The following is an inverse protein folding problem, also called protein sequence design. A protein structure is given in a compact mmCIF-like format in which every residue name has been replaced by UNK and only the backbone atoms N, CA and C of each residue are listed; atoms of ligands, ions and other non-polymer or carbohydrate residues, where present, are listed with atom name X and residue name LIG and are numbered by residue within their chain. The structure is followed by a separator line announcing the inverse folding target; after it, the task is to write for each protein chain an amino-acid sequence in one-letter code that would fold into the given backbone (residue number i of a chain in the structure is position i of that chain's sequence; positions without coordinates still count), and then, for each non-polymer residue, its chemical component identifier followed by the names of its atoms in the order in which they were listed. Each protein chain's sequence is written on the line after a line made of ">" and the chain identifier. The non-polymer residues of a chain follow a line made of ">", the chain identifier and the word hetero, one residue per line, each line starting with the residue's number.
data_IF_373879002641
#
_entry.id   IF_373879002641
#
_cell.length_a   1.000
_cell.length_b   1.000
_cell.length_c   1.000
_cell.angle_alpha   90.00
_cell.angle_beta   90.00
_cell.angle_gamma   90.00
#
_symmetry.space_group_name_H-M   'P 1'
#
loop_
_entity.id
_entity.type
_entity.pdbx_description
1 polymer ?
#
# COMPACT_ATOMS: atom_id res chain seq x y z
N UNK A 1 23.14 -16.93 23.34
CA UNK A 1 21.95 -16.77 22.48
C UNK A 1 22.30 -15.52 21.50
N UNK A 2 22.01 -15.69 20.31
CA UNK A 2 22.41 -14.33 19.36
C UNK A 2 21.42 -13.24 19.64
N UNK A 3 21.52 -11.92 20.18
CA UNK A 3 20.94 -11.09 20.49
C UNK A 3 20.85 -10.23 19.25
N UNK A 4 19.03 -9.29 18.74
CA UNK A 4 18.60 -8.51 18.34
C UNK A 4 20.36 -7.75 17.49
N UNK A 5 21.07 -7.26 18.35
CA UNK A 5 22.09 -5.81 18.03
C UNK A 5 22.93 -6.88 17.57
N UNK A 6 23.29 -8.37 18.33
CA UNK A 6 24.40 -8.95 16.80
C UNK A 6 23.66 -9.40 15.86
N UNK A 7 22.08 -8.94 15.35
CA UNK A 7 21.88 -9.70 13.83
C UNK A 7 21.91 -7.98 13.05
N UNK A 8 21.60 -6.94 14.05
CA UNK A 8 22.04 -6.11 13.03
C UNK A 8 23.36 -5.27 12.88
N UNK A 9 24.60 -5.78 13.68
CA UNK A 9 25.61 -5.76 13.55
C UNK A 9 26.19 -6.22 12.83
N UNK A 10 25.85 -7.39 12.48
CA UNK A 10 26.42 -8.41 11.48
C UNK A 10 25.65 -8.11 10.30
N UNK A 11 23.74 -7.92 9.93
CA UNK A 11 23.34 -7.68 8.68
C UNK A 11 22.84 -6.57 8.19
N UNK A 12 23.09 -5.76 9.17
CA UNK A 12 21.92 -4.23 9.09
C UNK A 12 22.97 -3.34 8.07
N UNK A 13 22.30 -2.62 7.33
CA UNK A 13 21.97 -1.77 6.31
C UNK A 13 20.93 -0.47 6.77
N UNK A 14 22.23 0.41 7.07
CA UNK A 14 21.50 1.67 6.94
C UNK A 14 21.10 2.69 5.95
N UNK A 15 20.01 3.20 5.70
CA UNK A 15 19.68 3.92 4.96
C UNK A 15 19.04 5.28 5.00
N UNK A 16 19.41 6.73 4.65
CA UNK A 16 19.05 7.84 5.10
C UNK A 16 18.00 8.30 3.68
N UNK A 17 16.76 9.17 4.52
CA UNK A 17 15.61 9.37 3.74
C UNK A 17 15.82 9.70 2.42
N UNK A 18 15.26 9.71 1.55
CA UNK A 18 15.48 9.71 -0.19
C UNK A 18 16.52 8.71 -0.65
N UNK A 19 17.33 7.86 -0.01
CA UNK A 19 18.40 7.18 -0.67
C UNK A 19 17.98 5.91 -0.62
N UNK A 20 17.86 5.43 -2.27
CA UNK A 20 17.67 4.13 -2.97
C UNK A 20 18.30 3.14 -2.21
N UNK A 21 17.68 2.06 -2.18
CA UNK A 21 18.36 0.77 -1.31
C UNK A 21 18.81 0.44 -3.06
N UNK A 22 17.76 -0.24 -3.91
CA UNK A 22 17.78 -0.39 -5.12
C UNK A 22 16.89 0.36 -6.16
N UNK A 23 17.12 -0.06 -7.31
CA UNK A 23 16.51 0.70 -8.63
C UNK A 23 16.10 -0.20 -9.10
N UNK A 24 14.55 -0.01 -10.14
CA UNK A 24 13.96 -0.55 -11.14
C UNK A 24 14.92 -1.47 -12.26
N UNK A 25 14.97 -2.44 -12.08
CA UNK A 25 15.74 -3.20 -13.51
C UNK A 25 17.36 -3.42 -13.33
N UNK A 26 17.70 -3.62 -12.19
CA UNK A 26 18.93 -3.68 -11.34
C UNK A 26 18.98 -5.38 -10.86
N UNK A 27 20.33 -5.66 -11.16
CA UNK A 27 20.44 -7.09 -10.77
C UNK A 27 20.61 -7.17 -9.15
N UNK A 28 20.00 -8.09 -8.41
CA UNK A 28 19.69 -8.28 -7.27
C UNK A 28 19.20 -9.89 -5.97
N UNK A 29 20.44 -10.04 -5.83
CA UNK A 29 20.42 -11.50 -5.18
C UNK A 29 20.16 -11.22 -3.47
N UNK A 30 20.12 -10.05 -3.11
CA UNK A 30 19.38 -10.04 -1.70
C UNK A 30 18.23 -9.24 -1.97
N UNK A 31 17.53 -9.57 -0.27
CA UNK A 31 16.65 -9.23 0.13
C UNK A 31 16.62 -8.26 1.35
N UNK A 32 15.47 -7.91 1.52
CA UNK A 32 15.29 -7.20 2.52
C UNK A 32 14.56 -6.89 3.95
N UNK A 33 14.17 -7.11 4.84
CA UNK A 33 13.58 -6.92 6.28
C UNK A 33 14.05 -5.38 6.57
N UNK A 34 12.79 -5.05 6.91
CA UNK A 34 12.89 -3.43 7.75
C UNK A 34 12.75 -4.20 9.05
N UNK A 35 13.76 -3.23 9.64
CA UNK A 35 14.31 -3.49 11.32
C UNK A 35 13.52 -2.09 11.79
N UNK A 36 13.54 -0.86 11.61
CA UNK A 36 13.15 0.46 11.47
C UNK A 36 12.95 1.41 10.53
N UNK A 37 12.11 2.06 10.42
CA UNK A 37 12.01 3.25 9.43
C UNK A 37 11.03 2.77 8.32
N UNK A 38 10.79 3.53 6.83
CA UNK A 38 9.84 2.65 6.05
C UNK A 38 10.34 3.40 4.85
N UNK A 39 9.96 2.40 3.98
CA UNK A 39 10.47 1.98 2.83
C UNK A 39 9.56 2.41 1.74
N UNK A 40 9.46 3.24 0.48
CA UNK A 40 8.65 3.39 -0.48
C UNK A 40 9.13 2.38 -1.92
N UNK A 41 8.04 1.44 -2.33
CA UNK A 41 8.33 0.65 -3.11
C UNK A 41 7.52 1.88 -4.52
N UNK A 42 8.47 1.97 -5.50
CA UNK A 42 8.03 2.85 -6.68
C UNK A 42 8.56 2.00 -7.74
N UNK A 43 7.57 2.77 -8.64
CA UNK A 43 7.46 2.25 -10.50
C UNK A 43 7.99 3.33 -10.91
N UNK A 44 8.53 3.29 -12.11
CA UNK A 44 8.65 4.33 -12.97
C UNK A 44 7.25 4.17 -14.15
N UNK A 45 6.91 5.64 -14.31
CA UNK A 45 5.83 5.69 -15.08
C UNK A 45 5.76 7.05 -16.07
N UNK A 46 5.76 7.43 -17.17
CA UNK A 46 6.01 8.40 -18.30
C UNK A 46 5.23 9.62 -17.80
N UNK A 47 4.61 9.79 -16.34
CA UNK A 47 4.68 10.96 -15.30
C UNK A 47 5.69 11.04 -14.37
N UNK A 48 6.36 10.23 -14.28
CA UNK A 48 7.15 10.23 -13.17
C UNK A 48 7.33 8.86 -12.41
N UNK A 49 8.04 9.17 -10.98
CA UNK A 49 7.98 7.97 -10.35
C UNK A 49 6.63 7.89 -9.17
N UNK A 50 5.99 6.75 -9.48
CA UNK A 50 4.59 6.26 -8.36
C UNK A 50 5.20 5.76 -7.35
N UNK A 51 4.29 5.77 -6.50
CA UNK A 51 4.98 5.29 -5.34
C UNK A 51 3.53 4.27 -5.64
N UNK A 52 3.96 2.70 -5.08
CA UNK A 52 2.95 1.67 -5.36
C UNK A 52 2.66 1.42 -4.18
N UNK A 53 3.48 1.04 -3.02
CA UNK A 53 3.19 0.71 -1.30
C UNK A 53 4.21 1.51 -0.60
N UNK A 54 4.40 1.89 0.36
CA UNK A 54 5.20 1.80 1.43
C UNK A 54 5.25 1.23 2.66
N UNK A 55 5.88 0.77 2.65
CA UNK A 55 6.12 -0.79 3.62
C UNK A 55 6.89 0.02 5.05
N UNK A 56 6.47 -0.88 6.27
CA UNK A 56 6.73 -0.45 7.36
C UNK A 56 7.88 -1.58 8.13
N UNK A 57 8.25 -1.74 9.32
CA UNK A 57 9.48 -2.22 10.29
C UNK A 57 8.57 -3.82 10.65
N UNK A 58 9.34 -4.87 10.09
CA UNK A 58 9.02 -6.22 10.09
C UNK A 58 8.12 -6.61 8.69
N UNK A 59 8.13 -5.98 8.03
CA UNK A 59 7.80 -6.11 6.28
C UNK A 59 9.03 -6.00 5.48
N UNK A 60 8.90 -7.11 4.24
CA UNK A 60 9.81 -7.40 3.51
C UNK A 60 9.92 -6.90 2.12
N UNK A 61 11.08 -6.61 1.20
CA UNK A 61 11.11 -6.28 -0.13
C UNK A 61 12.31 -6.67 -0.68
N UNK A 62 12.21 -7.08 -1.77
CA UNK A 62 13.39 -7.09 -3.37
C UNK A 62 13.02 -8.68 -3.31
N UNK A 63 12.68 -9.32 -2.25
CA UNK A 63 12.20 -11.21 -2.77
C UNK A 63 11.91 -11.49 -3.99
N UNK A 64 11.69 -10.73 -4.71
CA UNK A 64 11.13 -11.23 -6.32
C UNK A 64 12.47 -10.99 -7.02
N UNK A 65 13.47 -10.73 -6.88
CA UNK A 65 14.27 -11.19 -7.45
C UNK A 65 15.42 -12.16 -7.03
N UNK A 66 15.23 -12.33 -5.78
CA UNK A 66 15.73 -13.53 -5.26
C UNK A 66 15.15 -15.02 -5.63
N UNK A 67 13.56 -14.77 -5.78
CA UNK A 67 12.66 -15.86 -6.14
C UNK A 67 13.09 -16.22 -7.80
N UNK A 68 12.56 -15.52 -8.18
CA UNK A 68 12.70 -15.37 -10.24
C UNK A 68 13.87 -15.26 -10.37
N UNK A 69 15.26 -14.71 -9.71
CA UNK A 69 16.69 -14.93 -10.30
C UNK A 69 16.20 -13.78 -11.61
N UNK A 70 15.37 -12.95 -11.35
CA UNK A 70 15.20 -11.72 -12.57
C UNK A 70 15.41 -10.60 -11.44
N UNK A 71 15.84 -9.17 -12.73
CA UNK A 71 15.42 -8.14 -12.28
C UNK A 71 14.23 -7.90 -11.19
N UNK A 72 15.00 -6.46 -10.55
CA UNK A 72 14.44 -5.64 -9.35
C UNK A 72 13.53 -5.10 -10.15
N UNK A 73 12.26 -5.79 -10.16
CA UNK A 73 10.53 -5.62 -10.52
C UNK A 73 9.98 -3.87 -10.08
N UNK A 74 10.56 -3.75 -9.45
CA UNK A 74 10.75 -1.57 -8.35
C UNK A 74 11.58 -1.15 -8.21
N UNK A 75 11.75 -0.15 -8.06
CA UNK A 75 12.92 0.84 -6.98
C UNK A 75 12.50 0.76 -5.47
N UNK A 76 13.00 0.53 -4.62
CA UNK A 76 13.22 0.85 -3.13
C UNK A 76 13.40 2.24 -3.01
N UNK A 77 12.89 3.12 -2.00
CA UNK A 77 13.44 4.46 -1.76
C UNK A 77 13.71 4.62 0.14
N UNK A 78 14.11 4.55 0.71
CA UNK A 78 13.99 5.09 2.20
C UNK A 78 13.08 6.24 2.17
N UNK A 79 11.97 6.12 3.01
CA UNK A 79 10.69 7.34 3.28
C UNK A 79 11.18 8.30 4.35
N UNK A 80 11.88 7.71 5.16
CA UNK A 80 12.83 8.11 6.35
C UNK A 80 13.75 7.61 6.81
N UNK A 81 14.86 7.83 7.85
CA UNK A 81 16.13 7.00 8.15
C UNK A 81 15.71 4.99 8.34
N UNK A 82 16.23 4.54 7.59
CA UNK A 82 15.60 3.42 7.57
C UNK A 82 17.43 2.24 7.91
N UNK A 83 16.49 1.05 8.34
CA UNK A 83 17.66 0.22 9.13
C UNK A 83 16.68 -0.59 8.62
N UNK A 84 17.49 -2.14 7.21
CA UNK A 84 17.17 -2.79 6.88
C UNK A 84 18.30 -4.16 7.43
N UNK A 85 17.58 -5.06 7.88
CA UNK A 85 18.24 -6.48 8.14
C UNK A 85 18.78 -7.13 6.03
N UNK A 86 19.55 -7.26 5.86
CA UNK A 86 19.37 -7.90 4.43
C UNK A 86 20.08 -9.32 4.24
N UNK A 87 19.15 -10.11 3.66
CA UNK A 87 19.47 -11.62 3.17
C UNK A 87 19.73 -11.95 1.87
N UNK A 88 21.66 -12.77 1.79
CA UNK A 88 21.49 -13.24 0.54
C UNK A 88 20.64 -14.25 0.30
N UNK A 89 20.33 -15.03 -0.65
CA UNK A 89 19.63 -15.89 -1.57
C UNK A 89 20.00 -17.16 -0.58
N UNK A 90 21.13 -17.86 -0.20
CA UNK A 90 21.85 -18.83 0.90
C UNK A 90 21.13 -18.63 1.99
N UNK A 91 21.18 -17.27 2.83
CA UNK A 91 20.35 -17.61 4.41
C UNK A 91 18.99 -17.11 4.29
N UNK A 92 18.66 -16.93 2.96
CA UNK A 92 17.15 -16.57 3.05
C UNK A 92 16.62 -18.01 2.88
N UNK A 93 17.19 -18.76 1.91
CA UNK A 93 16.59 -20.48 1.86
C UNK A 93 17.03 -21.30 3.08
N UNK A 94 18.24 -20.59 4.00
CA UNK A 94 17.98 -21.85 5.24
C UNK A 94 17.32 -21.23 6.60
N UNK A 95 16.78 -19.93 6.34
CA UNK A 95 15.66 -19.39 6.99
C UNK A 95 14.21 -19.94 6.85
N UNK A 96 14.06 -20.14 5.47
CA UNK A 96 12.50 -21.15 4.91
C UNK A 96 12.65 -22.10 5.15
N UNK A 97 13.77 -22.70 5.21
CA UNK A 97 13.59 -24.45 5.81
C UNK A 97 13.69 -25.00 7.21
N UNK A 98 14.09 -23.96 8.26
CA UNK A 98 14.94 -23.62 9.45
C UNK A 98 13.33 -23.15 10.68
N UNK A 99 12.66 -22.44 10.04
CA UNK A 99 11.67 -21.76 10.80
C UNK A 99 10.12 -21.75 10.07
N UNK A 100 9.11 -22.17 9.88
CA UNK A 100 8.14 -22.41 9.66
C UNK A 100 7.13 -20.82 9.62
N UNK A 101 7.74 -20.20 10.70
CA UNK A 101 6.84 -19.19 10.78
C UNK A 101 7.30 -17.75 10.19
N UNK A 102 8.24 -18.09 9.55
CA UNK A 102 9.10 -16.85 8.96
C UNK A 102 7.95 -17.34 7.19
N UNK A 103 8.13 -18.18 6.91
CA UNK A 103 7.44 -18.82 5.83
C UNK A 103 5.84 -18.49 5.55
N UNK A 104 5.48 -18.91 6.80
CA UNK A 104 3.57 -18.38 7.33
C UNK A 104 3.83 -16.78 7.23
N UNK A 105 4.91 -16.14 7.90
CA UNK A 105 4.73 -14.07 7.74
C UNK A 105 4.42 -14.07 6.30
N UNK A 106 5.77 -14.65 5.23
CA UNK A 106 5.64 -14.24 4.13
C UNK A 106 4.59 -14.31 3.52
N UNK A 107 4.21 -15.87 3.26
CA UNK A 107 2.62 -16.13 2.47
C UNK A 107 2.05 -15.07 2.87
N UNK A 108 1.51 -15.04 4.28
CA UNK A 108 0.71 -13.73 4.87
C UNK A 108 0.49 -12.91 4.24
N UNK A 109 1.57 -12.08 4.28
CA UNK A 109 1.97 -10.54 3.63
C UNK A 109 2.25 -10.88 2.36
N UNK A 110 2.16 -11.28 1.05
CA UNK A 110 2.28 -11.79 -0.10
C UNK A 110 0.77 -12.15 -0.53
N UNK A 111 0.13 -12.51 0.48
CA UNK A 111 -1.34 -12.71 0.47
C UNK A 111 -1.92 -11.42 0.59
N UNK A 112 -1.92 -10.85 1.44
CA UNK A 112 -2.38 -9.44 1.94
C UNK A 112 -2.07 -8.22 0.42
N UNK A 113 -1.28 -8.04 0.30
CA UNK A 113 -0.69 -7.80 -1.05
C UNK A 113 -1.12 -7.88 -2.15
N UNK A 114 -1.51 -9.51 -2.34
CA UNK A 114 -2.31 -9.67 -3.35
C UNK A 114 -3.95 -9.16 -3.27
N UNK A 115 -4.24 -9.11 -2.29
CA UNK A 115 -6.14 -9.06 -1.96
C UNK A 115 -5.82 -7.50 -1.93
N UNK A 116 -5.12 -6.46 -1.87
CA UNK A 116 -5.08 -4.79 -2.03
C UNK A 116 -4.56 -4.70 -3.71
N UNK A 117 -4.07 -5.32 -3.88
CA UNK A 117 -3.77 -5.21 -5.70
C UNK A 117 -5.16 -5.73 -6.69
N UNK A 118 -5.77 -6.36 -6.16
CA UNK A 118 -6.77 -6.99 -6.65
C UNK A 118 -7.97 -5.88 -6.84
N UNK A 119 -8.25 -5.59 -4.97
CA UNK A 119 -9.06 -4.52 -4.95
C UNK A 119 -8.85 -2.80 -5.73
N UNK A 120 -7.65 -3.05 -5.84
CA UNK A 120 -7.39 -1.96 -6.48
C UNK A 120 -8.24 -2.04 -8.09
N UNK A 121 -7.76 -2.90 -8.51
CA UNK A 121 -8.26 -3.77 -10.17
C UNK A 121 -9.45 -2.94 -9.98
N UNK A 122 -10.55 -4.08 -8.99
CA UNK A 122 -11.57 -3.79 -9.11
C UNK A 122 -12.39 -2.24 -8.95
N UNK A 123 -12.00 -1.66 -7.87
CA UNK A 123 -11.98 -0.18 -8.22
C UNK A 123 -11.76 0.27 -9.30
N UNK A 124 -10.73 0.38 -10.63
CA UNK A 124 -10.42 0.95 -11.52
C UNK A 124 -11.47 0.33 -12.98
N UNK A 125 -11.91 -0.88 -12.87
CA UNK A 125 -13.00 -1.75 -13.79
C UNK A 125 -13.91 -1.52 -13.32
N UNK A 126 -14.55 -0.90 -12.06
CA UNK A 126 -15.94 -0.92 -12.11
C UNK A 126 -16.42 0.68 -12.99
N UNK A 127 -17.58 0.33 -13.50
CA UNK A 127 -18.14 1.66 -14.28
C UNK A 127 -18.77 2.59 -13.00
N UNK A 128 -19.26 2.02 -12.14
CA UNK A 128 -19.68 2.89 -10.73
C UNK A 128 -18.69 3.77 -10.43
N UNK A 129 -18.95 5.03 -10.30
CA UNK A 129 -17.89 5.91 -9.76
C UNK A 129 -18.54 6.10 -8.54
N UNK A 130 -19.40 5.87 -7.90
CA UNK A 130 -20.04 6.14 -6.45
C UNK A 130 -19.19 4.90 -5.25
N UNK A 131 -19.40 3.38 -6.22
CA UNK A 131 -18.48 2.42 -5.47
C UNK A 131 -17.13 2.38 -5.36
N UNK A 132 -16.40 3.40 -6.62
CA UNK A 132 -14.92 3.32 -6.94
C UNK A 132 -14.67 4.15 -5.50
N UNK A 133 -15.34 5.45 -5.58
CA UNK A 133 -15.06 6.18 -3.94
C UNK A 133 -14.95 6.02 -2.69
N UNK A 134 -16.37 5.24 -2.79
CA UNK A 134 -16.73 4.28 -1.35
C UNK A 134 -15.49 3.37 -1.00
N UNK A 135 -14.92 2.89 -1.87
CA UNK A 135 -14.39 1.40 -1.60
C UNK A 135 -12.78 1.81 -1.31
N UNK A 136 -12.61 3.18 -2.26
CA UNK A 136 -11.20 4.09 -1.95
C UNK A 136 -11.28 4.17 -0.55
N UNK A 137 -12.39 4.94 -0.50
CA UNK A 137 -12.17 5.19 1.24
C UNK A 137 -11.84 4.17 2.32
N UNK A 138 -12.81 3.38 2.31
CA UNK A 138 -12.77 2.00 3.18
C UNK A 138 -11.33 1.38 2.85
N UNK A 139 -10.74 1.14 1.80
CA UNK A 139 -9.33 0.36 1.90
C UNK A 139 -8.32 1.73 2.87
N UNK A 140 -8.52 3.34 2.33
CA UNK A 140 -8.18 3.57 3.36
C UNK A 140 -7.81 3.84 4.60
N UNK A 141 -8.97 3.91 5.17
CA UNK A 141 -9.36 3.59 6.32
C UNK A 141 -8.80 2.57 6.86
N UNK A 142 -9.30 1.38 6.59
CA UNK A 142 -8.65 -0.31 6.99
C UNK A 142 -7.15 0.01 6.87
N UNK A 143 -6.65 0.73 6.75
CA UNK A 143 -4.91 0.59 6.85
C UNK A 143 -4.85 1.94 7.57
N UNK A 144 -5.21 2.73 8.05
CA UNK A 144 -4.94 3.84 8.61
C UNK A 144 -5.50 3.98 9.83
N UNK A 145 -6.74 3.56 10.18
CA UNK A 145 -7.63 3.46 11.08
C UNK A 145 -8.91 4.87 11.01
N UNK A 146 -9.73 4.63 11.82
CA UNK A 146 -10.75 5.74 11.85
C UNK A 146 -9.91 7.01 12.09
N UNK A 147 -10.66 8.53 11.54
CA UNK A 147 -10.77 9.83 12.45
C UNK A 147 -8.93 10.09 11.36
N UNK A 148 -9.10 9.51 9.94
CA UNK A 148 -8.05 9.63 8.83
C UNK A 148 -8.10 10.65 8.01
N UNK A 149 -7.14 11.62 7.44
CA UNK A 149 -7.39 12.75 6.11
C UNK A 149 -7.02 11.64 4.93
N UNK A 150 -7.42 12.43 3.85
CA UNK A 150 -6.65 11.59 2.83
C UNK A 150 -6.61 12.77 1.30
N UNK A 151 -5.64 13.18 1.20
CA UNK A 151 -5.49 14.23 0.27
C UNK A 151 -6.11 13.75 -1.24
N UNK A 152 -6.81 14.68 -2.07
CA UNK A 152 -7.91 14.39 -2.93
C UNK A 152 -7.39 13.98 -3.89
N UNK A 153 -5.83 14.40 -4.60
CA UNK A 153 -5.09 13.94 -5.18
C UNK A 153 -5.19 12.26 -5.08
N UNK A 154 -4.78 12.28 -4.15
CA UNK A 154 -4.47 10.58 -3.29
C UNK A 154 -5.39 9.78 -4.07
N UNK A 155 -6.54 10.09 -3.90
CA UNK A 155 -7.96 9.70 -3.82
C UNK A 155 -8.40 9.69 -5.41
N UNK A 156 -7.87 10.65 -5.91
CA UNK A 156 -7.99 10.35 -7.72
C UNK A 156 -6.97 9.13 -8.64
N UNK A 157 -5.49 9.10 -7.54
CA UNK A 157 -4.95 8.29 -8.46
C UNK A 157 -5.55 6.82 -8.27
N UNK A 158 -6.35 7.03 -6.90
CA UNK A 158 -6.78 5.55 -6.26
C UNK A 158 -8.11 5.24 -7.36
N UNK A 159 -8.68 6.01 -7.58
CA UNK A 159 -9.99 5.70 -8.45
C UNK A 159 -9.93 5.87 -9.40
N UNK A 160 -8.54 6.67 -10.14
CA UNK A 160 -8.68 6.66 -11.40
C UNK A 160 -9.37 7.49 -12.40
N UNK A 161 -9.99 8.42 -11.23
CA UNK A 161 -10.56 9.58 -11.60
C UNK A 161 -9.84 10.95 -12.22
N UNK A 162 -8.67 10.97 -13.30
CA UNK A 162 -8.38 11.99 -13.07
C UNK A 162 -9.41 12.52 -14.24
N UNK A 163 -9.74 11.88 -15.20
CA UNK A 163 -10.60 12.67 -16.65
C UNK A 163 -12.24 12.93 -15.96
N UNK A 164 -12.23 12.72 -14.50
CA UNK A 164 -13.63 12.65 -13.88
C UNK A 164 -13.86 13.79 -12.78
N UNK A 165 -13.29 14.49 -12.71
CA UNK A 165 -13.00 15.34 -11.22
C UNK A 165 -14.46 16.03 -11.06
N UNK A 166 -15.13 16.47 -11.97
CA UNK A 166 -16.47 17.01 -11.62
C UNK A 166 -17.48 16.28 -11.53
N UNK A 167 -17.15 14.80 -11.67
CA UNK A 167 -18.12 13.52 -10.95
C UNK A 167 -17.75 13.30 -9.32
N UNK A 168 -16.42 13.12 -8.85
CA UNK A 168 -15.68 13.19 -7.93
C UNK A 168 -16.19 14.03 -6.89
N UNK A 169 -16.32 15.50 -7.43
CA UNK A 169 -16.62 16.20 -6.56
C UNK A 169 -18.35 16.28 -6.02
N UNK A 170 -18.83 16.05 -7.39
CA UNK A 170 -20.50 15.62 -7.10
C UNK A 170 -20.84 14.92 -5.85
N UNK A 171 -19.87 12.99 -5.99
CA UNK A 171 -20.15 12.25 -4.92
C UNK A 171 -19.51 12.59 -4.19
N UNK A 172 -18.20 13.45 -3.87
CA UNK A 172 -17.46 13.74 -2.64
C UNK A 172 -18.58 14.80 -2.15
N UNK A 173 -20.03 15.56 -2.19
CA UNK A 173 -20.28 16.63 -1.98
C UNK A 173 -21.88 15.56 -1.55
N UNK A 174 -22.20 14.67 -2.01
CA UNK A 174 -23.03 13.92 -1.71
C UNK A 174 -22.89 12.69 -0.64
N UNK A 175 -21.44 12.43 -0.45
CA UNK A 175 -21.22 11.35 1.14
C UNK A 175 -20.78 12.61 1.80
N UNK A 176 -20.40 13.91 1.78
CA UNK A 176 -21.02 15.00 2.72
C UNK A 176 -22.16 15.73 3.53
N UNK A 177 -22.71 15.85 2.90
CA UNK A 177 -24.34 15.31 2.79
C UNK A 177 -24.95 14.66 3.96
N UNK A 178 -24.39 13.46 3.55
CA UNK A 178 -24.96 12.47 4.34
C UNK A 178 -23.75 11.44 5.28
N UNK A 179 -22.79 13.03 5.76
CA UNK A 179 -21.97 12.85 7.09
C UNK A 179 -20.90 11.49 7.34
N UNK A 180 -20.54 11.24 6.03
CA UNK A 180 -19.92 10.12 5.68
C UNK A 180 -18.77 10.57 5.59
N UNK A 181 -17.81 11.76 4.99
CA UNK A 181 -17.11 12.43 4.57
C UNK A 181 -17.37 14.25 5.47
N UNK A 182 -16.23 14.46 5.48
CA UNK A 182 -15.17 16.31 5.66
C UNK A 182 -14.94 16.77 4.71
N UNK A 183 -15.02 17.72 3.90
CA UNK A 183 -13.75 18.20 2.65
C UNK A 183 -13.49 19.46 3.36
N UNK A 184 -12.15 19.52 3.41
CA UNK A 184 -11.74 20.96 3.99
C UNK A 184 -10.61 21.02 2.92
N UNK A 185 -10.81 21.89 2.39
CA UNK A 185 -9.68 22.25 0.72
C UNK A 185 -9.57 20.78 -0.10
N UNK A 186 -8.38 20.97 0.01
CA UNK A 186 -7.46 19.21 -1.02
C UNK A 186 -7.52 18.49 -0.18
N UNK A 187 -8.56 18.26 1.06
CA UNK A 187 -8.38 17.09 2.07
C UNK A 187 -9.82 16.71 2.25
N UNK A 188 -9.69 15.53 2.23
CA UNK A 188 -11.17 14.31 2.92
C UNK A 188 -10.82 14.07 4.03
N UNK A 189 -11.85 14.16 5.22
CA UNK A 189 -11.42 13.87 6.43
C UNK A 189 -12.15 12.51 6.31
N UNK A 190 -11.95 11.54 6.90
CA UNK A 190 -13.17 10.21 6.74
C UNK A 190 -13.24 10.25 8.31
N UNK A 191 -14.33 10.38 9.37
CA UNK A 191 -14.03 10.21 10.66
C UNK A 191 -14.42 8.73 11.33
N UNK A 192 -15.28 8.43 10.35
CA UNK A 192 -15.36 6.82 10.77
C UNK A 192 -15.56 5.73 9.80
N UNK A 193 -15.24 4.33 9.60
CA UNK A 193 -15.33 3.37 8.87
C UNK A 193 -17.16 2.64 8.58
N UNK A 194 -17.47 2.70 9.65
CA UNK A 194 -18.83 2.07 9.76
C UNK A 194 -20.00 3.05 9.04
N UNK A 195 -19.60 4.84 9.10
CA UNK A 195 -20.64 5.45 8.51
C UNK A 195 -20.44 5.54 6.62
N UNK A 196 -18.99 4.46 6.65
CA UNK A 196 -19.23 4.69 5.12
C UNK A 196 -19.54 3.13 4.43
N UNK A 197 -19.58 1.97 5.72
CA UNK A 197 -19.93 0.77 5.46
C UNK A 197 -21.24 0.96 5.07
N UNK A 198 -22.33 2.04 5.73
CA UNK A 198 -23.74 2.81 5.67
C UNK A 198 -23.93 3.18 4.41
N UNK A 199 -22.83 4.19 4.16
CA UNK A 199 -23.67 4.53 2.57
C UNK A 199 -22.92 3.61 1.79
N UNK A 200 -22.02 2.47 1.56
CA UNK A 200 -21.83 1.10 0.99
C UNK A 200 -23.35 1.15 1.02
N UNK A 201 -24.05 0.17 1.63
CA UNK A 201 -24.86 -0.54 1.98
C UNK A 201 -25.86 0.35 1.41
N UNK A 202 -26.00 1.57 1.66
CA UNK A 202 -27.31 2.43 0.70
C UNK A 202 -27.02 2.54 -0.84
N UNK A 203 -26.11 2.47 -1.04
CA UNK A 203 -25.64 2.99 -2.43
C UNK A 203 -26.35 1.13 -3.87
N UNK A 204 -25.90 0.21 -2.60
CA UNK A 204 -25.93 -1.19 -3.07
C UNK A 204 -27.45 -1.65 -2.81
N UNK A 205 -28.22 -1.01 -2.19
CA UNK A 205 -29.71 -1.10 -1.89
C UNK A 205 -30.27 -0.72 -3.31
N UNK A 206 -29.89 1.23 -2.99
CA UNK A 206 -30.34 1.59 -4.44
C UNK A 206 -30.26 1.81 -5.71
N UNK A 207 -29.20 0.55 -5.85
CA UNK A 207 -28.87 -0.11 -6.94
C UNK A 207 -30.25 -1.31 -7.22
N UNK A 208 -30.27 -1.66 -6.29
CA UNK A 208 -31.63 -3.27 -6.67
C UNK A 208 -32.79 -2.56 -6.40
N UNK A 209 -33.21 -1.48 -5.56
CA UNK A 209 -34.48 -1.53 -6.10
C UNK A 209 -35.31 0.39 -6.65
N UNK A 210 -34.14 0.24 -6.98
CA UNK A 210 -33.99 1.45 -7.86
C UNK A 210 -34.38 2.90 -6.56
N UNK A 211 -34.42 4.25 -7.68
CA UNK A 211 -35.18 5.51 -6.91
C UNK A 211 -36.53 5.55 -6.91
N UNK A 212 -36.61 5.46 -5.81
CA UNK A 212 -38.21 5.63 -5.30
C UNK A 212 -38.67 7.12 -5.34
#
# INVERSE_FOLDING_TARGET
>A
MVTEEDIINQYGKRYTKGQYIFREGDHGEEMFIIHTGKVNITKRTDEGEKILVTLGPGDFFGEMAVIDKGPRSASAIAAEDTVCIVLDEELFEQQMQRNAKIVKKILKNMSARLRAMNEQLQNLTTKDYNMRVVNALLIHVNKNGDNTSLPLQTLIDQTGMEDYKDKLHEILRSMEKAKVVTISGDTIIVSNSANIEKYKHYLEMKKIFGES
#
